data_IF_969280651967
#
_entry.id   IF_969280651967
#
_cell.length_a   1.000
_cell.length_b   1.000
_cell.length_c   1.000
_cell.angle_alpha   90.00
_cell.angle_beta   90.00
_cell.angle_gamma   90.00
#
_symmetry.space_group_name_H-M   'P 1'
#
loop_
_entity.id
_entity.type
_entity.pdbx_description
1 polymer ?
#
# COMPACT_ATOMS: atom_id res chain seq x y z
N UNK A 1 8.79 7.70 32.54
CA UNK A 1 9.25 7.67 30.51
C UNK A 1 8.73 6.13 30.08
N UNK A 2 8.40 5.10 30.49
CA UNK A 2 7.34 3.87 30.23
C UNK A 2 5.85 4.50 30.04
N UNK A 3 5.78 5.02 31.11
CA UNK A 3 3.94 5.58 31.14
C UNK A 3 3.78 6.59 30.35
N UNK A 4 4.92 7.39 30.02
CA UNK A 4 4.55 8.69 28.71
C UNK A 4 5.04 8.11 27.45
N UNK A 5 5.81 6.93 27.03
CA UNK A 5 5.79 5.79 25.86
C UNK A 5 4.73 5.85 25.48
N UNK A 6 3.96 4.76 26.85
CA UNK A 6 2.78 3.97 26.30
C UNK A 6 1.75 5.04 25.70
N UNK A 7 0.98 6.34 26.29
CA UNK A 7 0.33 7.13 26.21
C UNK A 7 0.93 7.94 24.78
N UNK A 8 1.74 8.20 24.18
CA UNK A 8 2.22 8.73 23.08
C UNK A 8 1.79 7.86 21.65
N UNK A 9 2.15 6.33 22.44
CA UNK A 9 1.83 5.22 21.48
C UNK A 9 0.20 5.32 21.68
N UNK A 10 -0.19 5.59 22.29
CA UNK A 10 -1.91 5.52 22.54
C UNK A 10 -2.58 6.55 21.33
N UNK A 11 -1.58 7.37 21.89
CA UNK A 11 -2.41 8.96 20.95
C UNK A 11 -2.38 8.97 19.14
N UNK A 12 -1.22 8.05 18.99
CA UNK A 12 -0.79 7.58 17.91
C UNK A 12 -1.84 6.39 17.14
N UNK A 13 -2.50 5.98 17.81
CA UNK A 13 -3.26 4.99 17.30
C UNK A 13 -4.40 5.41 16.37
N UNK A 14 -4.57 4.96 15.23
CA UNK A 14 -5.35 5.43 13.92
C UNK A 14 -6.67 4.70 14.63
N UNK A 15 -7.91 5.19 14.90
CA UNK A 15 -8.96 4.77 15.18
C UNK A 15 -9.49 3.93 13.85
N UNK A 16 -9.88 2.56 14.15
CA UNK A 16 -10.32 1.06 12.97
C UNK A 16 -8.64 0.35 13.10
N UNK A 17 -7.66 0.59 13.52
CA UNK A 17 -6.04 0.34 13.52
C UNK A 17 -5.91 -0.86 14.45
N UNK A 18 -5.83 -2.18 14.34
CA UNK A 18 -5.24 -2.66 15.42
C UNK A 18 -3.75 -2.34 15.38
N UNK A 19 -3.26 -2.14 16.10
CA UNK A 19 -1.74 -1.63 16.24
C UNK A 19 -0.98 -2.55 17.25
N UNK A 20 0.29 -2.54 17.45
CA UNK A 20 1.56 -3.24 18.18
C UNK A 20 2.29 -2.32 19.16
N UNK A 21 1.59 -2.59 20.80
CA UNK A 21 2.77 -2.33 21.28
C UNK A 21 4.04 -2.35 21.64
N UNK A 22 5.25 -2.09 20.69
CA UNK A 22 6.50 -2.30 20.87
C UNK A 22 7.08 -2.37 21.99
N UNK A 23 8.34 -3.02 22.59
CA UNK A 23 8.83 -2.27 23.71
C UNK A 23 9.77 -1.44 23.16
N UNK A 24 10.23 -0.08 23.52
CA UNK A 24 10.96 1.09 23.46
C UNK A 24 12.33 0.99 23.24
N UNK A 25 12.82 0.03 23.55
CA UNK A 25 14.16 -0.32 23.59
C UNK A 25 14.74 -1.16 22.39
N UNK A 26 14.11 -2.58 22.50
CA UNK A 26 14.55 -3.37 21.35
C UNK A 26 13.52 -3.88 20.67
N UNK A 27 12.53 -2.38 20.14
CA UNK A 27 11.45 -2.12 19.30
C UNK A 27 10.40 -3.62 18.99
N UNK A 28 10.63 -4.73 19.44
CA UNK A 28 10.10 -5.90 19.51
C UNK A 28 9.00 -5.83 20.71
N UNK A 29 7.83 -6.43 19.84
CA UNK A 29 6.60 -6.48 20.14
C UNK A 29 6.48 -7.42 21.57
N UNK A 30 5.42 -6.46 22.40
CA UNK A 30 5.87 -7.18 23.74
C UNK A 30 4.34 -7.25 23.78
N UNK A 31 3.53 -8.59 25.08
CA UNK A 31 2.59 -8.92 25.27
C UNK A 31 1.87 -7.57 25.90
N UNK A 32 0.70 -7.45 26.11
CA UNK A 32 0.12 -6.87 26.54
C UNK A 32 0.32 -6.83 28.31
N UNK A 33 -0.34 -8.21 28.86
CA UNK A 33 -0.35 -8.85 30.01
C UNK A 33 1.19 -8.70 30.92
N UNK A 34 2.09 -8.51 29.77
CA UNK A 34 3.47 -8.36 29.94
C UNK A 34 3.66 -6.90 30.74
N UNK A 35 2.69 -5.77 29.62
CA UNK A 35 2.79 -4.55 30.24
C UNK A 35 2.63 -4.10 31.32
N UNK A 36 1.52 -4.53 31.91
CA UNK A 36 0.69 -4.79 32.90
C UNK A 36 1.39 -4.96 34.22
N UNK A 37 2.64 -6.35 34.21
CA UNK A 37 3.18 -6.57 34.60
C UNK A 37 4.47 -5.58 35.34
N UNK A 38 4.57 -4.70 33.97
CA UNK A 38 5.90 -3.93 34.12
C UNK A 38 5.51 -2.34 34.92
N UNK A 39 4.44 -2.45 34.74
CA UNK A 39 3.66 -0.60 35.49
C UNK A 39 3.23 -0.54 36.73
N UNK A 40 3.33 -2.21 37.60
CA UNK A 40 3.41 -2.40 38.93
C UNK A 40 2.01 -1.40 38.82
N UNK A 41 0.40 -1.51 38.24
CA UNK A 41 -0.57 -1.44 38.76
C UNK A 41 -0.90 -0.03 38.79
N UNK A 42 0.23 0.69 37.82
CA UNK A 42 -0.32 2.04 37.29
C UNK A 42 -0.90 2.14 35.41
N UNK A 43 -1.95 1.21 35.49
CA UNK A 43 -2.22 0.45 34.24
C UNK A 43 -3.57 1.20 32.92
N UNK A 44 -3.97 2.13 33.49
CA UNK A 44 -4.31 3.38 33.23
C UNK A 44 -4.27 3.79 31.97
N UNK A 45 -2.71 4.21 31.26
CA UNK A 45 -2.60 4.26 29.88
C UNK A 45 -2.60 2.67 28.73
N UNK A 46 -2.31 1.53 29.61
CA UNK A 46 -2.24 0.28 29.01
C UNK A 46 -4.04 0.19 28.94
N UNK A 47 -4.92 0.56 29.66
CA UNK A 47 -6.27 0.27 29.15
C UNK A 47 -6.85 1.14 28.69
N UNK A 48 -5.95 2.12 28.62
CA UNK A 48 -6.91 3.10 27.34
C UNK A 48 -6.15 2.53 25.74
N UNK A 49 -4.88 1.92 26.09
CA UNK A 49 -4.69 1.49 24.38
C UNK A 49 -5.04 -0.01 24.01
N UNK A 50 -5.31 -0.77 24.77
CA UNK A 50 -6.66 -1.96 24.93
C UNK A 50 -7.91 -1.30 24.33
N UNK A 51 -8.26 -0.27 24.94
CA UNK A 51 -10.01 -0.17 24.37
C UNK A 51 -9.43 0.81 23.16
N UNK A 52 -8.45 1.22 22.56
CA UNK A 52 -8.48 1.84 21.31
C UNK A 52 -8.26 0.57 20.62
N UNK A 53 -7.52 -0.47 20.83
CA UNK A 53 -7.55 -2.11 20.32
C UNK A 53 -9.20 -2.27 20.08
N UNK A 54 -9.86 -2.51 21.09
CA UNK A 54 -11.02 -3.03 21.29
C UNK A 54 -12.09 -2.14 20.19
N UNK A 55 -11.80 -0.33 20.19
CA UNK A 55 -12.84 0.19 19.14
C UNK A 55 -12.31 -0.50 17.58
N UNK A 56 -11.12 -0.71 17.64
CA UNK A 56 -10.45 -1.18 16.25
C UNK A 56 -11.59 -2.18 15.62
N UNK A 57 -12.20 -3.54 16.42
CA UNK A 57 -13.49 -4.38 16.35
C UNK A 57 -14.72 -4.01 16.65
N UNK A 58 -14.86 -2.78 16.78
CA UNK A 58 -15.96 -1.99 16.73
C UNK A 58 -17.16 -1.90 15.34
N UNK A 59 -18.56 -2.35 15.44
CA UNK A 59 -19.25 -2.07 14.36
C UNK A 59 -20.46 -1.20 14.69
N UNK A 60 -20.64 0.30 14.16
CA UNK A 60 -21.74 0.78 13.78
C UNK A 60 -23.03 0.76 13.70
N UNK A 61 -24.03 0.58 14.69
CA UNK A 61 -25.45 0.21 13.77
C UNK A 61 -25.85 1.27 13.01
N UNK A 62 -26.50 0.88 12.02
CA UNK A 62 -26.95 1.64 11.33
C UNK A 62 -28.03 2.53 11.49
N UNK A 63 -29.02 2.09 12.96
CA UNK A 63 -30.25 2.32 13.08
C UNK A 63 -30.05 3.28 14.19
N UNK A 64 -29.45 2.76 15.26
CA UNK A 64 -29.42 3.52 16.27
C UNK A 64 -27.98 4.49 16.80
N UNK A 65 -27.00 4.17 15.87
CA UNK A 65 -25.36 4.73 15.70
C UNK A 65 -24.77 4.32 17.27
N UNK A 66 -24.87 3.22 17.80
CA UNK A 66 -24.71 2.94 18.35
C UNK A 66 -23.27 1.82 18.14
N UNK A 67 -21.93 1.89 18.99
CA UNK A 67 -20.68 0.92 18.42
C UNK A 67 -20.89 -0.22 19.30
N UNK A 68 -20.77 -1.23 18.79
CA UNK A 68 -20.58 -2.61 19.77
C UNK A 68 -19.03 -2.92 18.96
N UNK A 69 -18.20 -3.16 19.65
CA UNK A 69 -17.33 -4.39 19.87
C UNK A 69 -17.52 -5.91 19.26
N UNK A 70 -17.42 -6.21 18.21
CA UNK A 70 -17.44 -7.49 17.99
C UNK A 70 -15.94 -8.47 18.37
N UNK A 71 -15.22 -8.03 19.33
CA UNK A 71 -13.98 -8.71 20.06
C UNK A 71 -14.75 -8.89 21.07
N UNK A 72 -14.36 -10.39 21.73
CA UNK A 72 -14.99 -11.05 22.75
C UNK A 72 -13.95 -10.93 24.39
N UNK A 73 -14.71 -10.53 25.13
CA UNK A 73 -14.02 -10.26 26.78
C UNK A 73 -13.34 -11.70 27.04
N UNK A 74 -12.33 -11.64 27.53
CA UNK A 74 -11.35 -12.24 27.91
C UNK A 74 -11.76 -13.40 28.47
N UNK A 75 -11.90 -14.48 28.98
CA UNK A 75 -12.26 -15.88 29.90
C UNK A 75 -11.08 -16.87 30.27
N UNK A 76 -11.22 -16.82 31.40
CA UNK A 76 -10.09 -18.21 32.32
C UNK A 76 -10.52 -19.86 31.71
N UNK A 77 -11.46 -19.61 30.91
CA UNK A 77 -12.35 -21.00 31.02
C UNK A 77 -13.24 -21.14 29.54
N UNK A 78 -13.07 -22.05 28.60
CA UNK A 78 -14.24 -22.40 28.15
C UNK A 78 -14.85 -23.64 27.83
N UNK A 79 -15.98 -24.00 27.79
CA UNK A 79 -16.91 -25.24 27.78
C UNK A 79 -15.63 -26.25 26.73
N UNK A 80 -15.17 -27.56 27.35
CA UNK A 80 -14.91 -28.68 26.57
C UNK A 80 -15.41 -28.66 25.11
N UNK A 81 -14.66 -28.57 24.22
CA UNK A 81 -14.80 -28.85 22.20
C UNK A 81 -15.23 -30.05 22.33
N UNK A 82 -16.05 -30.55 21.50
CA UNK A 82 -16.83 -31.56 21.48
C UNK A 82 -15.87 -32.23 20.41
N UNK A 83 -14.97 -32.95 19.92
CA UNK A 83 -14.43 -33.10 18.69
C UNK A 83 -14.10 -34.77 18.37
N UNK A 84 -14.10 -35.29 17.04
CA UNK A 84 -13.96 -36.51 16.77
C UNK A 84 -12.87 -36.76 17.35
N UNK A 85 -11.97 -38.31 18.03
CA UNK A 85 -11.14 -38.48 19.09
C UNK A 85 -9.87 -38.13 18.14
N UNK A 86 -9.84 -38.51 16.61
CA UNK A 86 -8.86 -37.95 15.96
C UNK A 86 -8.33 -36.26 15.72
N UNK A 87 -8.89 -35.83 15.71
CA UNK A 87 -9.26 -34.49 16.05
C UNK A 87 -8.72 -34.04 17.18
N UNK A 88 -9.35 -34.42 18.52
CA UNK A 88 -8.72 -34.44 19.78
C UNK A 88 -7.90 -34.08 20.55
N UNK A 89 -6.70 -35.58 19.62
CA UNK A 89 -5.18 -35.78 19.72
C UNK A 89 -4.58 -34.43 19.12
N UNK A 90 -5.07 -33.62 18.43
CA UNK A 90 -3.98 -32.40 17.96
C UNK A 90 -4.44 -31.19 19.00
N UNK A 91 -5.39 -30.70 19.62
CA UNK A 91 -5.77 -29.90 20.82
C UNK A 91 -4.44 -29.89 21.77
N UNK A 92 -3.44 -30.34 21.78
CA UNK A 92 -2.29 -30.08 22.64
C UNK A 92 -1.36 -29.31 21.74
N UNK A 93 -1.28 -29.44 20.50
CA UNK A 93 -0.54 -29.05 19.23
C UNK A 93 -1.18 -27.51 19.48
N UNK A 94 -2.24 -27.45 19.24
CA UNK A 94 -3.13 -26.31 19.41
C UNK A 94 -2.76 -25.15 20.41
N UNK A 95 -2.84 -25.97 21.15
CA UNK A 95 -2.70 -24.59 22.90
C UNK A 95 -1.23 -24.61 22.54
N UNK A 96 0.12 -25.60 22.56
CA UNK A 96 1.58 -25.15 22.22
C UNK A 96 1.09 -23.81 21.27
N UNK A 97 0.98 -24.26 20.21
CA UNK A 97 0.66 -22.74 18.93
C UNK A 97 0.19 -21.61 19.48
N UNK A 98 -1.26 -21.74 19.95
CA UNK A 98 -1.61 -20.93 20.84
C UNK A 98 -0.65 -19.89 21.85
N UNK A 99 -0.07 -20.51 22.73
CA UNK A 99 0.83 -20.10 23.46
C UNK A 99 1.96 -19.52 23.00
N UNK A 100 2.55 -19.84 21.76
CA UNK A 100 3.31 -19.28 21.02
C UNK A 100 3.06 -18.03 20.39
N UNK A 101 1.77 -17.96 20.19
CA UNK A 101 0.94 -16.64 19.12
C UNK A 101 0.94 -15.80 20.51
N UNK A 102 0.58 -16.18 21.90
CA UNK A 102 0.73 -14.92 22.49
C UNK A 102 1.64 -14.16 23.03
N UNK A 103 2.73 -15.05 22.70
CA UNK A 103 3.94 -14.72 23.37
C UNK A 103 4.57 -14.30 21.90
N UNK A 104 3.76 -13.83 20.61
CA UNK A 104 4.75 -12.90 19.73
C UNK A 104 5.57 -13.99 18.75
N UNK A 105 5.87 -15.41 19.16
CA UNK A 105 6.66 -16.11 18.73
C UNK A 105 6.19 -17.17 17.56
N UNK A 106 5.01 -17.06 17.15
CA UNK A 106 3.87 -17.37 15.84
C UNK A 106 2.99 -16.25 15.15
N UNK A 107 3.32 -16.45 14.35
CA UNK A 107 2.42 -15.36 12.99
C UNK A 107 1.24 -16.36 13.15
N UNK A 108 0.21 -14.58 13.08
CA UNK A 108 -1.06 -15.18 13.00
C UNK A 108 -1.65 -16.30 11.34
N UNK A 109 -0.69 -16.33 10.69
CA UNK A 109 -0.96 -16.58 9.38
C UNK A 109 -0.84 -18.20 10.06
N UNK A 110 0.06 -18.63 10.50
CA UNK A 110 0.73 -19.85 10.92
C UNK A 110 -0.52 -20.54 11.29
N UNK A 111 -1.00 -20.28 12.57
CA UNK A 111 -2.09 -20.40 13.56
C UNK A 111 -3.11 -20.67 13.07
N UNK A 112 -3.61 -19.78 11.63
CA UNK A 112 -4.74 -19.40 11.42
C UNK A 112 -4.60 -21.30 10.21
N UNK A 113 -4.04 -21.19 9.61
CA UNK A 113 -3.61 -22.13 8.47
C UNK A 113 -3.44 -23.63 9.40
N UNK A 114 -3.17 -23.46 10.69
CA UNK A 114 -3.42 -24.73 11.33
C UNK A 114 -4.65 -25.17 11.54
N UNK A 115 -5.47 -24.40 12.21
CA UNK A 115 -6.76 -24.39 12.76
C UNK A 115 -7.61 -24.84 11.19
N UNK A 116 -7.43 -24.07 10.03
CA UNK A 116 -8.16 -24.19 8.56
C UNK A 116 -7.76 -25.91 8.54
N UNK A 117 -6.77 -26.35 8.27
CA UNK A 117 -5.86 -27.24 7.66
C UNK A 117 -6.32 -29.00 8.58
N UNK A 118 -6.23 -28.07 10.00
CA UNK A 118 -6.22 -30.03 10.58
C UNK A 118 -7.74 -29.94 11.24
N UNK A 119 -8.43 -28.47 11.25
CA UNK A 119 -10.03 -28.84 11.89
C UNK A 119 -10.83 -28.89 10.95
N UNK A 120 -10.63 -28.21 9.49
CA UNK A 120 -11.41 -28.13 9.05
C UNK A 120 -12.74 -27.01 9.07
N UNK A 121 -13.99 -28.44 8.95
CA UNK A 121 -15.06 -27.45 9.62
C UNK A 121 -15.39 -27.42 11.36
N UNK A 122 -15.00 -27.83 11.81
CA UNK A 122 -14.54 -27.39 13.30
C UNK A 122 -13.83 -25.87 13.49
N UNK A 123 -13.33 -25.21 12.71
CA UNK A 123 -12.31 -24.32 12.04
C UNK A 123 -12.78 -23.16 13.04
N UNK A 124 -13.78 -22.89 12.40
CA UNK A 124 -14.58 -21.22 13.11
C UNK A 124 -15.26 -21.85 14.42
N UNK A 125 -15.52 -23.00 14.76
CA UNK A 125 -16.06 -22.85 16.18
C UNK A 125 -14.63 -23.39 17.42
N UNK A 126 -13.08 -23.40 16.91
CA UNK A 126 -12.06 -23.60 17.40
C UNK A 126 -11.62 -22.21 17.68
N UNK A 127 -12.06 -21.26 16.64
CA UNK A 127 -11.80 -19.96 16.67
C UNK A 127 -12.36 -19.38 17.26
N UNK A 128 -13.99 -19.07 17.71
CA UNK A 128 -14.65 -19.21 18.74
C UNK A 128 -14.38 -19.49 20.21
N UNK A 129 -14.21 -20.44 20.14
CA UNK A 129 -13.64 -20.89 21.62
C UNK A 129 -12.24 -20.44 21.92
N UNK A 130 -11.07 -20.17 21.20
CA UNK A 130 -9.75 -19.82 21.94
C UNK A 130 -10.23 -18.43 21.51
N UNK A 131 -10.42 -17.55 20.80
CA UNK A 131 -10.79 -15.91 20.90
C UNK A 131 -10.51 -15.37 22.53
N UNK A 132 -11.89 -16.01 23.29
CA UNK A 132 -12.08 -15.79 24.84
C UNK A 132 -10.89 -16.45 25.49
N UNK A 133 -9.80 -16.90 25.31
CA UNK A 133 -8.61 -17.44 25.97
C UNK A 133 -7.45 -16.52 25.64
N UNK A 134 -7.09 -15.74 24.78
CA UNK A 134 -6.34 -14.96 24.34
C UNK A 134 -6.73 -13.89 25.06
N UNK A 135 -5.82 -13.23 26.37
CA UNK A 135 -5.76 -12.59 27.50
C UNK A 135 -5.25 -11.06 26.63
N UNK A 136 -4.45 -11.34 25.51
CA UNK A 136 -3.63 -10.06 25.07
C UNK A 136 -4.36 -9.86 24.12
N UNK A 137 -5.15 -8.26 24.20
CA UNK A 137 -5.98 -7.60 23.90
C UNK A 137 -5.54 -7.28 22.00
N UNK A 138 -4.49 -7.21 21.77
CA UNK A 138 -3.86 -6.80 20.38
C UNK A 138 -3.91 -8.10 19.89
N UNK A 139 -3.26 -9.52 20.71
CA UNK A 139 -3.51 -10.68 19.81
C UNK A 139 -5.06 -10.99 19.51
N UNK A 140 -5.80 -11.20 20.34
CA UNK A 140 -6.56 -11.19 20.63
C UNK A 140 -7.47 -10.49 19.47
N UNK A 141 -7.21 -9.69 19.33
CA UNK A 141 -7.67 -8.38 17.82
C UNK A 141 -7.55 -9.03 16.45
N UNK A 142 -6.16 -9.00 16.64
CA UNK A 142 -4.96 -10.01 15.15
C UNK A 142 -6.23 -11.24 14.91
N UNK A 143 -6.44 -11.48 15.95
CA UNK A 143 -6.45 -13.36 15.61
C UNK A 143 -8.03 -13.04 15.19
N UNK A 144 -9.17 -12.55 15.37
CA UNK A 144 -10.19 -12.14 15.41
C UNK A 144 -10.44 -11.64 13.60
N UNK A 145 -9.45 -10.59 13.81
CA UNK A 145 -9.71 -9.98 12.63
C UNK A 145 -9.26 -10.67 11.20
N UNK A 146 -8.37 -11.87 11.57
CA UNK A 146 -7.74 -12.51 10.49
C UNK A 146 -8.82 -13.84 9.76
N UNK A 147 -9.36 -13.84 10.56
CA UNK A 147 -10.63 -14.99 9.98
C UNK A 147 -11.40 -14.52 8.66
N UNK A 148 -11.38 -13.13 9.14
CA UNK A 148 -12.01 -11.92 8.02
C UNK A 148 -11.83 -11.84 6.35
N UNK A 149 -10.46 -12.03 6.38
CA UNK A 149 -9.20 -11.63 5.39
C UNK A 149 -9.06 -13.12 4.43
N UNK A 150 -9.56 -14.06 5.08
CA UNK A 150 -8.65 -15.39 4.41
C UNK A 150 -9.62 -15.99 2.73
N UNK A 151 -10.15 -14.88 2.59
CA UNK A 151 -10.76 -14.65 1.07
C UNK A 151 -9.41 -14.15 0.28
N UNK A 152 -8.67 -15.81 0.05
CA UNK A 152 -7.49 -15.81 -0.64
C UNK A 152 -6.03 -14.84 -0.55
N UNK A 153 -4.62 -15.31 -0.91
CA UNK A 153 -4.19 -14.69 -0.59
C UNK A 153 -3.90 -13.18 -1.69
N UNK A 154 -4.38 -12.19 -1.56
CA UNK A 154 -4.15 -11.02 -1.81
C UNK A 154 -3.09 -10.59 -2.23
N UNK A 155 -2.55 -10.48 -3.93
CA UNK A 155 -1.49 -10.09 -4.57
C UNK A 155 -1.39 -8.46 -3.11
N UNK A 156 0.52 -8.59 -2.41
CA UNK A 156 0.72 -7.50 -1.96
C UNK A 156 -0.14 -6.32 -2.28
N UNK A 157 -0.71 -6.02 -0.58
CA UNK A 157 -0.88 -4.34 -0.21
C UNK A 157 -0.32 -3.16 -0.94
N UNK A 158 0.07 -3.43 -2.11
CA UNK A 158 0.98 -2.63 -3.02
C UNK A 158 0.05 -1.69 -3.96
N UNK A 159 -1.36 -2.11 -4.16
CA UNK A 159 -2.00 -1.31 -5.25
C UNK A 159 -3.01 -0.85 -3.94
N UNK A 160 -2.08 0.59 -4.01
CA UNK A 160 -2.58 2.17 -3.61
C UNK A 160 -4.00 2.34 -4.73
N UNK A 161 -5.20 1.78 -4.53
CA UNK A 161 -6.33 1.77 -5.45
C UNK A 161 -7.36 1.65 -4.89
N UNK A 162 -7.39 1.04 -3.06
CA UNK A 162 -7.67 1.28 -2.54
C UNK A 162 -7.43 2.33 -1.48
N UNK A 163 -7.09 3.33 -1.33
CA UNK A 163 -6.86 4.50 -0.60
C UNK A 163 -7.40 6.02 -0.89
N UNK A 164 -8.11 6.48 -0.30
CA UNK A 164 -8.69 8.05 -0.20
C UNK A 164 -7.85 8.53 0.72
N UNK A 165 -7.48 9.65 0.49
CA UNK A 165 -6.87 10.96 1.58
C UNK A 165 -8.18 12.13 2.03
N UNK A 166 -8.59 12.27 3.26
CA UNK A 166 -9.42 13.77 3.71
C UNK A 166 -9.21 14.95 3.30
N UNK A 167 -9.76 15.46 1.93
CA UNK A 167 -8.72 17.27 2.04
C UNK A 167 -8.78 17.91 2.80
N UNK A 168 -9.40 17.68 3.96
CA UNK A 168 -9.11 18.57 5.34
C UNK A 168 -8.10 18.05 5.85
N UNK A 169 -8.16 17.13 6.66
CA UNK A 169 -7.46 16.27 7.34
C UNK A 169 -6.30 15.67 7.38
N UNK A 170 -6.15 15.36 5.87
CA UNK A 170 -5.33 14.45 5.60
C UNK A 170 -4.85 13.08 6.07
N UNK A 171 -6.12 12.59 6.96
CA UNK A 171 -6.03 11.16 6.83
C UNK A 171 -6.40 10.08 6.03
N UNK A 172 -5.68 9.10 5.66
CA UNK A 172 -5.63 8.22 4.82
C UNK A 172 -7.09 7.03 5.65
N UNK A 173 -7.67 6.95 4.56
CA UNK A 173 -8.74 5.59 4.54
C UNK A 173 -9.01 5.03 3.45
N UNK A 174 -8.97 3.28 4.11
CA UNK A 174 -9.13 1.99 3.14
C UNK A 174 -10.61 1.58 3.07
N UNK A 175 -10.91 1.73 1.89
CA UNK A 175 -12.54 1.15 1.68
C UNK A 175 -12.72 -0.50 1.22
N UNK A 176 -13.04 -1.49 2.44
CA UNK A 176 -12.94 -2.48 1.63
C UNK A 176 -14.69 -2.41 0.85
N UNK A 177 -15.69 -1.58 1.16
CA UNK A 177 -17.07 -2.01 0.18
C UNK A 177 -17.47 -0.43 0.81
N UNK A 178 -18.97 -0.17 -0.01
CA UNK A 178 -19.89 0.46 0.62
C UNK A 178 -20.11 1.70 -0.35
N UNK A 179 -20.64 2.80 -0.20
CA UNK A 179 -21.30 3.83 -0.52
C UNK A 179 -20.19 4.77 -1.18
N UNK A 180 -19.99 5.61 -2.16
CA UNK A 180 -18.99 6.73 -2.25
C UNK A 180 -18.50 7.97 -1.99
N UNK A 181 -19.60 8.10 -0.76
CA UNK A 181 -19.54 9.28 -0.09
C UNK A 181 -19.47 8.67 1.47
N UNK A 182 -18.41 9.47 2.04
CA UNK A 182 -17.52 9.27 3.49
C UNK A 182 -17.90 10.59 4.41
N UNK A 183 -17.86 10.13 5.54
CA UNK A 183 -17.38 11.48 6.40
C UNK A 183 -16.45 11.33 7.23
N UNK A 184 -15.43 11.65 7.29
CA UNK A 184 -14.45 11.56 7.85
C UNK A 184 -13.91 12.23 9.27
N UNK A 185 -13.24 11.56 10.44
CA UNK A 185 -13.37 12.07 11.66
C UNK A 185 -13.63 13.40 12.32
N UNK A 186 -12.71 14.48 11.11
CA UNK A 186 -12.80 15.74 11.41
C UNK A 186 -14.19 16.80 11.04
N UNK A 187 -14.95 15.32 10.51
CA UNK A 187 -16.30 16.31 10.62
C UNK A 187 -16.78 16.45 8.92
N UNK A 188 -15.54 16.43 7.93
CA UNK A 188 -15.84 16.79 6.56
C UNK A 188 -16.17 15.59 5.62
N UNK A 189 -17.47 16.33 4.91
CA UNK A 189 -17.98 15.01 3.97
C UNK A 189 -16.62 14.83 2.85
N UNK A 190 -16.90 13.98 1.96
CA UNK A 190 -16.47 14.22 0.95
C UNK A 190 -16.69 12.47 0.03
N UNK A 191 -16.59 12.54 -1.12
CA UNK A 191 -16.33 11.69 -2.29
C UNK A 191 -15.36 11.22 -2.51
N UNK A 192 -15.52 9.54 -1.82
CA UNK A 192 -14.37 8.50 -2.44
C UNK A 192 -13.84 8.84 -3.55
N UNK A 193 -14.48 8.33 -4.33
CA UNK A 193 -13.38 8.06 -5.44
C UNK A 193 -12.98 9.64 -6.07
N UNK A 194 -13.33 10.60 -5.85
CA UNK A 194 -12.82 12.09 -6.02
C UNK A 194 -11.42 11.70 -5.41
N UNK A 195 -11.22 11.45 -4.16
CA UNK A 195 -10.42 11.97 -3.26
C UNK A 195 -8.91 10.86 -3.46
N UNK A 196 -9.52 9.63 -3.95
CA UNK A 196 -8.67 8.33 -4.33
C UNK A 196 -8.11 9.14 -5.67
N UNK A 197 -8.91 9.44 -6.48
CA UNK A 197 -8.25 10.16 -7.63
C UNK A 197 -7.50 11.21 -7.33
N UNK A 198 -7.88 11.96 -6.36
CA UNK A 198 -6.42 13.12 -5.75
C UNK A 198 -5.36 12.38 -5.37
N UNK A 199 -5.35 12.21 -4.75
CA UNK A 199 -4.62 10.96 -3.58
C UNK A 199 -3.22 10.50 -4.89
N UNK A 200 -4.36 9.89 -5.69
CA UNK A 200 -2.95 8.98 -7.40
C UNK A 200 -2.84 10.24 -7.55
N UNK A 201 -3.10 11.13 -8.09
CA UNK A 201 -2.68 12.17 -8.95
C UNK A 201 -1.97 13.80 -8.45
N UNK A 202 -2.56 13.58 -7.12
CA UNK A 202 -1.45 14.95 -6.30
C UNK A 202 0.33 14.62 -6.24
N UNK A 203 0.82 13.86 -5.90
CA UNK A 203 1.93 13.58 -6.06
C UNK A 203 2.93 13.68 -7.30
N UNK A 204 2.25 12.88 -8.45
CA UNK A 204 3.06 12.24 -9.26
C UNK A 204 3.07 13.69 -10.50
N UNK A 205 2.20 14.63 -10.51
CA UNK A 205 1.98 16.07 -11.59
C UNK A 205 2.10 17.31 -11.56
N UNK A 206 1.79 17.59 -10.11
CA UNK A 206 1.69 19.35 -9.76
C UNK A 206 3.12 19.96 -9.02
N UNK A 207 3.30 19.28 -8.18
CA UNK A 207 4.92 19.56 -7.58
C UNK A 207 6.01 20.90 -8.63
N UNK A 208 5.75 20.09 -10.05
CA UNK A 208 6.77 20.46 -10.77
C UNK A 208 6.06 21.44 -12.13
N UNK A 209 4.76 21.52 -11.51
CA UNK A 209 4.17 22.95 -12.43
C UNK A 209 4.13 24.04 -12.02
N UNK A 210 4.95 24.94 -11.88
CA UNK A 210 4.71 26.42 -11.68
C UNK A 210 5.04 27.41 -13.02
N UNK A 211 4.45 28.22 -12.81
CA UNK A 211 4.60 29.26 -14.32
C UNK A 211 5.59 29.89 -14.36
N UNK A 212 6.61 29.45 -15.40
CA UNK A 212 6.65 29.24 -16.95
C UNK A 212 6.04 27.97 -17.62
N UNK A 213 6.64 27.05 -16.78
CA UNK A 213 6.41 25.15 -16.82
C UNK A 213 5.74 24.69 -17.92
N UNK A 214 4.24 25.16 -17.65
CA UNK A 214 2.95 24.91 -18.67
C UNK A 214 2.54 25.84 -19.15
N UNK A 215 3.25 26.69 -19.59
CA UNK A 215 2.75 28.08 -20.85
C UNK A 215 3.25 27.57 -22.05
N UNK A 216 4.46 26.79 -22.36
CA UNK A 216 4.28 26.35 -23.47
C UNK A 216 3.36 24.75 -23.91
N UNK A 217 2.79 24.07 -23.19
CA UNK A 217 1.47 23.23 -23.14
C UNK A 217 0.54 24.19 -23.00
N UNK A 218 0.00 25.25 -22.72
CA UNK A 218 -1.01 25.90 -22.62
C UNK A 218 -1.19 26.57 -24.37
N UNK A 219 0.12 27.80 -24.55
CA UNK A 219 0.17 28.13 -25.78
C UNK A 219 0.49 27.13 -27.02
N UNK A 220 0.87 25.67 -26.94
CA UNK A 220 1.07 24.90 -27.92
C UNK A 220 -0.74 24.46 -28.45
N UNK A 221 -1.31 24.01 -27.09
CA UNK A 221 -2.80 23.97 -27.58
C UNK A 221 -3.48 25.11 -28.01
N UNK A 222 -3.30 25.93 -27.37
CA UNK A 222 -4.20 27.11 -28.04
C UNK A 222 -3.46 27.06 -29.38
N UNK A 223 -2.69 26.89 -29.51
CA UNK A 223 -2.45 27.34 -31.57
C UNK A 223 -3.03 26.56 -31.83
N UNK A 224 -2.87 25.35 -31.75
CA UNK A 224 -3.25 24.02 -32.25
C UNK A 224 -4.77 24.23 -32.71
N UNK A 225 -5.93 24.15 -31.82
CA UNK A 225 -7.56 24.85 -31.40
C UNK A 225 -7.83 25.86 -32.05
N UNK A 226 -7.39 26.73 -32.66
CA UNK A 226 -7.06 28.10 -33.19
C UNK A 226 -8.61 29.24 -32.27
N UNK A 227 -7.88 29.06 -31.13
CA UNK A 227 -8.24 29.97 -29.95
C UNK A 227 -7.31 31.25 -29.85
N UNK A 228 -8.43 32.78 -30.53
CA UNK A 228 -8.37 33.79 -30.69
C UNK A 228 -7.90 34.11 -29.04
N UNK A 229 -7.65 33.39 -28.28
CA UNK A 229 -7.05 33.96 -26.81
C UNK A 229 -8.10 34.18 -25.93
N UNK A 230 -9.35 34.10 -26.26
CA UNK A 230 -10.58 34.59 -25.88
C UNK A 230 -11.96 33.55 -25.68
N UNK A 231 -11.79 32.93 -24.53
CA UNK A 231 -12.54 32.07 -23.68
C UNK A 231 -12.50 30.20 -23.82
N UNK A 232 -11.81 30.01 -22.76
CA UNK A 232 -11.46 28.67 -22.27
C UNK A 232 -12.16 27.86 -21.34
N UNK A 233 -13.54 26.83 -22.43
CA UNK A 233 -13.79 26.05 -21.90
C UNK A 233 -13.40 25.04 -23.70
N UNK A 234 -12.68 24.18 -23.45
CA UNK A 234 -12.43 23.05 -24.03
C UNK A 234 -12.19 21.84 -24.19
N UNK A 235 -12.91 20.87 -23.83
CA UNK A 235 -12.51 19.38 -24.12
C UNK A 235 -11.42 18.41 -24.70
N UNK A 236 -10.59 18.07 -24.19
CA UNK A 236 -9.59 17.47 -25.37
C UNK A 236 -9.39 15.69 -24.85
N UNK A 237 -9.36 15.22 -26.19
CA UNK A 237 -9.38 13.70 -25.48
C UNK A 237 -8.35 13.03 -26.18
N UNK A 238 -7.38 12.43 -25.14
CA UNK A 238 -6.50 11.37 -25.34
C UNK A 238 -6.36 10.05 -25.69
N UNK A 239 -7.10 9.57 -26.25
CA UNK A 239 -7.31 8.23 -27.09
C UNK A 239 -7.68 6.91 -26.43
N UNK A 240 -8.41 6.98 -24.92
CA UNK A 240 -8.36 6.52 -23.57
C UNK A 240 -8.93 7.08 -22.83
N UNK A 241 -9.11 8.35 -22.50
CA UNK A 241 -9.63 9.12 -21.53
C UNK A 241 -9.92 10.61 -21.87
N UNK A 242 -10.80 11.04 -21.93
CA UNK A 242 -11.41 12.50 -21.96
C UNK A 242 -10.75 13.39 -20.91
N UNK A 243 -9.63 14.39 -21.12
CA UNK A 243 -9.69 15.13 -20.07
C UNK A 243 -10.14 16.88 -20.49
N UNK A 244 -11.13 17.14 -19.14
CA UNK A 244 -12.09 18.19 -19.14
C UNK A 244 -11.11 19.07 -18.50
N UNK A 245 -10.64 20.36 -18.83
CA UNK A 245 -9.76 21.23 -18.46
C UNK A 245 -10.74 22.20 -18.16
N UNK A 246 -11.23 22.75 -16.89
CA UNK A 246 -12.08 23.55 -16.26
C UNK A 246 -11.46 24.66 -15.10
N UNK A 247 -11.24 25.49 -15.59
CA UNK A 247 -10.84 27.05 -14.89
C UNK A 247 -12.44 27.73 -13.62
N UNK A 248 -12.27 26.82 -12.34
CA UNK A 248 -13.17 27.85 -11.54
C UNK A 248 -12.04 28.22 -10.56
N UNK A 249 -12.59 29.38 -10.32
CA UNK A 249 -12.40 30.42 -9.62
C UNK A 249 -11.07 30.62 -9.85
N UNK A 250 -9.96 30.54 -10.72
CA UNK A 250 -8.86 30.85 -11.00
C UNK A 250 -7.72 29.88 -10.42
N UNK A 251 -8.21 28.71 -10.51
CA UNK A 251 -7.71 27.05 -10.49
C UNK A 251 -8.06 26.36 -11.56
N UNK A 252 -7.46 25.55 -12.15
CA UNK A 252 -7.32 24.85 -13.08
C UNK A 252 -8.00 23.36 -12.72
N UNK A 253 -8.70 23.23 -12.62
CA UNK A 253 -9.33 21.56 -12.53
C UNK A 253 -8.86 20.61 -13.52
N UNK A 254 -8.58 19.54 -13.65
CA UNK A 254 -8.33 18.41 -14.77
C UNK A 254 -9.25 17.63 -14.43
N UNK A 255 -10.09 17.22 -15.13
CA UNK A 255 -11.26 15.74 -14.95
C UNK A 255 -10.74 15.10 -16.20
N UNK A 256 -10.37 13.44 -15.29
CA UNK A 256 -10.49 12.40 -16.57
C UNK A 256 -11.61 11.78 -16.68
N UNK A 257 -12.41 11.26 -18.07
CA UNK A 257 -13.11 10.94 -18.01
C UNK A 257 -13.09 9.70 -18.59
N UNK A 258 -14.02 8.16 -18.54
CA UNK A 258 -13.04 6.80 -18.90
C UNK A 258 -14.51 7.47 -19.85
N UNK A 259 -14.25 6.99 -21.47
CA UNK A 259 -15.08 7.08 -22.37
C UNK A 259 -16.24 6.13 -22.51
N UNK A 260 -15.56 4.84 -22.00
CA UNK A 260 -16.06 2.98 -22.12
C UNK A 260 -17.33 3.18 -20.82
N UNK A 261 -17.83 3.90 -20.23
CA UNK A 261 -18.54 3.86 -19.02
C UNK A 261 -19.41 5.36 -18.58
N UNK A 262 -19.63 5.90 -19.62
CA UNK A 262 -20.06 6.90 -20.01
C UNK A 262 -21.63 7.14 -20.76
N UNK A 263 -23.13 7.12 -20.57
CA UNK A 263 -23.75 7.12 -21.17
C UNK A 263 -24.49 8.44 -22.45
N UNK A 264 -22.95 9.25 -22.79
CA UNK A 264 -22.47 10.42 -23.31
C UNK A 264 -22.75 10.17 -24.63
N UNK A 265 -24.33 10.56 -25.27
CA UNK A 265 -23.82 10.53 -27.03
C UNK A 265 -22.88 11.07 -27.84
N UNK A 266 -22.43 12.52 -26.64
CA UNK A 266 -21.43 13.35 -27.27
C UNK A 266 -19.66 12.94 -27.64
N UNK A 267 -19.96 11.85 -26.78
CA UNK A 267 -18.43 11.28 -27.07
C UNK A 267 -18.44 10.02 -28.31
N UNK A 268 -19.76 9.57 -28.13
CA UNK A 268 -19.27 8.84 -29.36
C UNK A 268 -19.60 9.23 -30.98
N UNK A 269 -20.55 10.42 -30.70
CA UNK A 269 -20.79 11.05 -32.63
C UNK A 269 -19.50 12.42 -32.74
N UNK A 270 -19.05 12.71 -31.81
CA UNK A 270 -18.14 14.00 -32.02
C UNK A 270 -17.01 13.55 -31.52
N UNK A 271 -16.93 13.14 -30.37
CA UNK A 271 -15.65 13.22 -29.76
C UNK A 271 -14.42 11.73 -30.22
N UNK A 272 -14.91 10.57 -30.84
CA UNK A 272 -14.66 8.92 -31.50
C UNK A 272 -13.99 9.49 -33.23
N UNK A 273 -15.03 10.05 -33.79
CA UNK A 273 -14.76 10.48 -35.04
C UNK A 273 -13.40 11.54 -35.38
N UNK A 274 -13.47 12.48 -34.44
CA UNK A 274 -12.14 13.40 -34.39
C UNK A 274 -10.99 12.75 -34.31
N UNK A 275 -10.62 11.44 -32.73
CA UNK A 275 -9.99 10.68 -32.45
C UNK A 275 -9.15 9.79 -34.01
N UNK A 276 -9.87 9.26 -34.50
CA UNK A 276 -9.56 8.86 -36.01
C UNK A 276 -8.89 9.40 -37.02
N UNK A 277 -8.96 10.95 -37.05
CA UNK A 277 -8.31 11.74 -37.79
C UNK A 277 -6.72 11.15 -37.79
N UNK A 278 -5.70 11.29 -38.45
CA UNK A 278 -4.68 11.12 -38.68
C UNK A 278 -3.49 11.59 -37.98
N UNK A 279 -3.83 12.67 -37.96
CA UNK A 279 -3.08 14.51 -37.45
C UNK A 279 -3.29 14.30 -36.28
N UNK A 280 -4.43 13.88 -35.38
CA UNK A 280 -4.50 13.68 -34.30
C UNK A 280 -3.87 12.24 -33.19
N UNK A 281 -4.03 11.05 -34.26
CA UNK A 281 -3.40 9.71 -34.36
C UNK A 281 -1.93 9.67 -34.12
N UNK A 282 -1.12 10.76 -34.83
CA UNK A 282 0.21 11.17 -35.18
C UNK A 282 0.25 11.83 -33.99
N UNK A 283 -0.22 13.10 -33.42
CA UNK A 283 -0.03 13.82 -32.20
C UNK A 283 0.15 12.56 -31.19
N UNK A 284 -1.06 11.94 -30.38
CA UNK A 284 -1.24 11.00 -29.45
C UNK A 284 -0.10 10.02 -29.57
N UNK A 285 0.63 9.42 -30.62
CA UNK A 285 1.04 8.77 -30.73
C UNK A 285 2.66 9.44 -30.58
N UNK A 286 3.24 10.35 -30.74
CA UNK A 286 4.08 11.12 -30.30
C UNK A 286 4.14 11.46 -28.81
N UNK A 287 3.19 12.05 -28.04
CA UNK A 287 2.81 11.53 -26.74
C UNK A 287 3.59 10.47 -25.65
N UNK A 288 2.51 9.57 -26.64
CA UNK A 288 2.31 7.88 -25.74
C UNK A 288 4.39 7.58 -25.85
N UNK A 289 5.13 7.94 -27.11
CA UNK A 289 6.29 7.21 -27.16
C UNK A 289 6.93 8.46 -26.07
N UNK A 290 6.94 9.87 -26.08
CA UNK A 290 7.58 10.62 -25.33
C UNK A 290 7.07 10.33 -23.87
N UNK A 291 6.15 10.08 -23.34
CA UNK A 291 6.11 9.21 -21.88
C UNK A 291 6.53 7.88 -22.27
N UNK A 292 6.38 7.04 -22.67
CA UNK A 292 7.33 5.92 -22.92
C UNK A 292 8.85 5.91 -22.88
N UNK A 293 9.41 6.83 -23.11
CA UNK A 293 11.01 7.50 -23.61
C UNK A 293 11.21 7.90 -22.12
N UNK A 294 10.03 9.11 -21.25
CA UNK A 294 10.12 9.49 -19.83
C UNK A 294 10.62 8.02 -18.82
N UNK A 295 9.24 7.21 -19.55
CA UNK A 295 9.22 5.98 -18.61
C UNK A 295 10.64 4.96 -18.39
N UNK A 296 11.11 4.42 -19.52
CA UNK A 296 12.46 4.12 -19.84
C UNK A 296 13.35 4.92 -19.47
N UNK A 297 13.74 6.17 -19.29
CA UNK A 297 14.77 6.53 -18.42
C UNK A 297 14.71 6.75 -17.34
N UNK A 298 13.38 7.04 -16.25
CA UNK A 298 13.61 7.07 -14.94
C UNK A 298 13.80 5.52 -14.47
N UNK A 299 13.40 4.55 -14.88
CA UNK A 299 13.33 3.26 -14.66
C UNK A 299 14.91 2.84 -14.89
N UNK A 300 15.49 3.38 -15.88
CA UNK A 300 17.08 2.89 -16.04
C UNK A 300 17.35 3.72 -15.24
N UNK A 301 17.30 5.40 -14.89
CA UNK A 301 17.81 5.36 -14.03
C UNK A 301 17.97 5.10 -12.21
N UNK A 302 16.98 4.33 -12.42
CA UNK A 302 16.24 3.50 -10.77
C UNK A 302 17.38 2.21 -10.72
N UNK A 303 17.40 1.95 -12.24
CA UNK A 303 18.13 0.22 -12.52
C UNK A 303 20.04 1.00 -12.04
N UNK A 304 20.19 2.42 -12.82
CA UNK A 304 21.60 2.66 -12.35
C UNK A 304 21.66 3.14 -11.13
N UNK A 305 20.79 3.69 -10.60
CA UNK A 305 21.00 3.38 -8.81
C UNK A 305 21.06 2.68 -8.09
N UNK A 306 20.56 1.69 -8.64
CA UNK A 306 20.28 0.11 -8.10
C UNK A 306 21.83 -0.59 -8.15
N UNK A 307 22.58 -0.48 -9.42
CA UNK A 307 24.03 -0.57 -10.00
C UNK A 307 25.11 -0.01 -9.25
N UNK A 308 24.98 1.28 -8.99
CA UNK A 308 26.10 2.37 -8.18
C UNK A 308 25.34 1.87 -7.13
N UNK A 309 24.45 1.14 -6.17
CA UNK A 309 24.32 0.90 -4.78
C UNK A 309 25.94 -0.16 -4.18
N UNK A 310 26.14 0.55 -3.33
CA UNK A 310 27.62 -0.34 -2.51
C UNK A 310 27.65 -1.66 -2.52
N UNK A 311 26.12 -1.76 -2.36
CA UNK A 311 26.18 -3.39 -2.19
C UNK A 311 26.14 -4.75 -3.13
N UNK A 312 25.25 -3.70 -4.27
CA UNK A 312 25.44 -4.52 -5.43
C UNK A 312 26.69 -4.26 -5.98
N UNK A 313 27.39 -3.24 -6.44
CA UNK A 313 28.87 -2.75 -6.47
C UNK A 313 29.74 -4.02 -6.41
N UNK A 314 29.59 -4.22 -4.33
CA UNK A 314 30.82 -4.96 -3.98
C UNK A 314 30.43 -6.45 -3.98
N UNK A 315 29.48 -6.55 -4.92
CA UNK A 315 28.69 -8.10 -4.91
C UNK A 315 28.72 -8.47 -6.18
N UNK A 316 28.97 -7.77 -7.02
CA UNK A 316 29.16 -7.97 -8.48
C UNK A 316 30.41 -7.95 -8.64
N UNK A 317 31.66 -6.92 -7.66
CA UNK A 317 33.21 -7.24 -7.67
C UNK A 317 33.32 -8.10 -7.24
N UNK A 318 33.11 -9.12 -6.12
CA UNK A 318 33.52 -10.24 -5.28
C UNK A 318 33.14 -11.38 -6.24
N UNK A 319 31.82 -11.52 -7.37
CA UNK A 319 31.58 -11.99 -8.44
C UNK A 319 32.29 -12.20 -9.61
N UNK A 320 32.69 -10.94 -9.65
CA UNK A 320 33.95 -10.76 -11.01
C UNK A 320 35.21 -11.39 -10.44
N UNK A 321 35.77 -10.72 -9.43
CA UNK A 321 37.08 -11.26 -9.16
C UNK A 321 37.70 -13.08 -8.67
N UNK A 322 36.14 -13.33 -7.99
CA UNK A 322 36.05 -15.17 -8.24
C UNK A 322 35.74 -15.79 -9.40
N UNK A 323 34.94 -14.75 -10.46
CA UNK A 323 34.56 -15.72 -11.52
C UNK A 323 36.02 -15.64 -12.69
N UNK A 324 36.97 -14.42 -12.72
CA UNK A 324 37.87 -14.63 -13.47
C UNK A 324 39.30 -14.86 -13.32
N UNK A 325 39.27 -15.57 -11.76
CA UNK A 325 40.37 -16.10 -11.23
C UNK A 325 40.43 -17.47 -11.59
N UNK A 326 38.84 -17.97 -12.25
CA UNK A 326 38.65 -19.27 -12.71
C UNK A 326 39.05 -19.50 -14.41
N UNK A 327 39.03 -18.20 -14.41
CA UNK A 327 38.96 -18.47 -16.12
C UNK A 327 40.43 -18.19 -16.99
N UNK A 328 40.67 -19.13 -18.07
CA UNK A 328 41.60 -18.82 -19.02
C UNK A 328 42.10 -17.78 -19.31
N UNK A 329 43.65 -17.71 -19.81
CA UNK A 329 44.07 -16.36 -20.29
C UNK A 329 43.85 -16.27 -21.41
N UNK A 330 43.44 -17.06 -22.46
CA UNK A 330 42.94 -16.81 -23.64
C UNK A 330 41.39 -15.71 -23.89
N UNK A 331 40.29 -17.11 -22.89
CA UNK A 331 39.25 -16.34 -22.25
C UNK A 331 38.94 -15.05 -21.73
N UNK A 332 40.12 -14.75 -21.21
CA UNK A 332 40.41 -13.54 -20.38
C UNK A 332 40.18 -11.81 -21.59
N UNK A 333 41.28 -12.49 -22.74
CA UNK A 333 42.02 -11.26 -23.43
C UNK A 333 40.38 -11.37 -24.56
N UNK A 334 39.93 -12.19 -24.72
CA UNK A 334 38.36 -12.50 -25.67
C UNK A 334 37.47 -11.25 -25.22
N UNK A 335 36.87 -11.85 -23.61
CA UNK A 335 36.10 -11.54 -23.20
C UNK A 335 36.86 -9.72 -22.75
N UNK A 336 38.01 -9.18 -22.52
CA UNK A 336 38.57 -7.56 -22.60
C UNK A 336 38.42 -6.99 -24.00
N UNK A 337 38.36 -7.71 -24.92
CA UNK A 337 38.19 -7.11 -26.45
C UNK A 337 36.73 -7.22 -26.69
N UNK A 338 35.99 -8.17 -26.24
CA UNK A 338 34.54 -7.99 -26.31
C UNK A 338 33.57 -6.68 -25.69
N UNK A 339 33.96 -6.89 -23.99
CA UNK A 339 33.40 -5.38 -23.24
C UNK A 339 34.03 -3.95 -23.94
N UNK A 340 35.55 -4.21 -24.55
CA UNK A 340 36.42 -3.01 -25.24
C UNK A 340 35.54 -2.61 -26.34
N UNK A 341 34.96 -3.70 -27.09
CA UNK A 341 33.85 -3.60 -28.15
C UNK A 341 32.46 -2.97 -27.80
N UNK A 342 31.76 -3.28 -27.03
CA UNK A 342 30.52 -3.21 -26.10
C UNK A 342 30.35 -1.35 -25.97
N UNK A 343 31.12 -0.96 -24.67
CA UNK A 343 31.33 0.10 -24.13
C UNK A 343 32.09 0.93 -24.80
N UNK A 344 33.14 0.92 -25.92
CA UNK A 344 34.02 1.76 -26.13
C UNK A 344 35.13 2.01 -25.58
N UNK A 345 35.54 1.59 -24.19
CA UNK A 345 36.14 2.11 -23.01
C UNK A 345 37.46 1.59 -23.41
N UNK A 346 38.32 2.18 -23.23
CA UNK A 346 39.55 1.81 -23.15
C UNK A 346 39.95 0.94 -21.54
N UNK A 347 40.87 -0.06 -21.75
CA UNK A 347 41.10 -1.08 -20.84
C UNK A 347 41.38 -0.62 -19.48
N UNK A 348 42.11 0.55 -19.55
CA UNK A 348 42.67 1.29 -18.78
C UNK A 348 41.01 2.41 -17.65
N UNK A 349 40.55 2.30 -18.49
CA UNK A 349 39.52 3.08 -17.76
C UNK A 349 38.31 2.33 -17.12
N UNK A 350 38.22 0.95 -17.66
CA UNK A 350 37.19 -0.34 -16.99
C UNK A 350 37.96 -0.68 -15.53
N UNK A 351 39.46 -0.95 -16.00
CA UNK A 351 40.21 -1.52 -14.64
C UNK A 351 39.96 -0.33 -13.36
N UNK A 352 39.89 1.04 -13.88
CA UNK A 352 39.67 2.33 -12.61
C UNK A 352 38.16 2.27 -12.48
N UNK A 353 37.13 1.95 -13.09
CA UNK A 353 35.67 2.17 -12.87
C UNK A 353 35.01 1.33 -12.30
N UNK A 354 35.38 -0.09 -12.33
CA UNK A 354 34.47 -1.68 -11.80
C UNK A 354 35.77 -2.03 -10.87
N UNK A 355 37.00 -1.73 -10.90
CA UNK A 355 37.75 -2.78 -9.87
C UNK A 355 38.11 -2.20 -8.33
N UNK A 356 37.34 -1.20 -8.66
CA UNK A 356 37.77 -0.08 -6.71
C UNK A 356 36.35 -1.04 -5.87
#
# INVERSE_FOLDING_TARGET
>A
CTKEFVKVQTQSVLQGLVVKLNCPICIQPINLVSWHERLLGNDDEILQFEERIRVSCAVTCPSCHDAETMLPDPRESMPPLKLPTSLARRIQELKTLCGRYCRHHLHIEELYLFIHDIFLQYSSHILETILPLIHDTERRAICHTAGHHTGGPRASLESTEDIAQCPECKLHFVKSDGCDSMNCFCGQYFSWQNERMSLRFYPAYMETWTNPNYAPLVKYFSTIFGGNGKEEDQLIDLGHIVISIQNQSGVIHLEFVDPRNTPNKYLREVVIPQCKRPEIRKAIRRVINYLKDLMWQRRWKKVLAEIESDMIARNAKEYWENHRANISKDDKEALDEEIKGIFGMDTDYINKTFLF
#
